data_IF_130354288989
#
_entry.id   IF_130354288989
#
_cell.length_a   1.000
_cell.length_b   1.000
_cell.length_c   1.000
_cell.angle_alpha   90.00
_cell.angle_beta   90.00
_cell.angle_gamma   90.00
#
_symmetry.space_group_name_H-M   'P 1'
#
loop_
_entity.id
_entity.type
_entity.pdbx_description
1 polymer ?
2 non-polymer ?
3 water ?
#
# COMPACT_ATOMS: atom_id res chain seq x y z
N UNK A 9 11.17 -12.01 -14.20
CA UNK A 9 9.82 -12.12 -13.56
C UNK A 9 9.92 -12.26 -12.04
N UNK A 10 9.10 -11.50 -11.34
CA UNK A 10 9.12 -11.48 -9.88
C UNK A 10 8.21 -12.54 -9.31
N UNK A 11 8.73 -13.27 -8.33
CA UNK A 11 7.97 -14.35 -7.72
C UNK A 11 6.54 -13.93 -7.37
N UNK A 12 5.56 -14.72 -7.81
CA UNK A 12 4.16 -14.51 -7.41
C UNK A 12 3.42 -13.43 -8.17
N UNK A 13 4.14 -12.61 -8.93
CA UNK A 13 3.46 -11.44 -9.56
C UNK A 13 2.48 -11.79 -10.68
N UNK A 14 2.91 -12.67 -11.58
CA UNK A 14 2.06 -13.10 -12.67
C UNK A 14 0.77 -13.68 -12.11
N UNK A 15 0.87 -14.56 -11.10
CA UNK A 15 -0.30 -15.18 -10.46
C UNK A 15 -1.17 -14.12 -9.78
N UNK A 16 -0.53 -13.16 -9.09
CA UNK A 16 -1.30 -12.13 -8.38
C UNK A 16 -2.05 -11.26 -9.37
N UNK A 17 -1.40 -10.90 -10.48
CA UNK A 17 -2.07 -10.05 -11.45
C UNK A 17 -3.31 -10.79 -11.98
N UNK A 18 -3.15 -12.06 -12.32
CA UNK A 18 -4.28 -12.85 -12.85
C UNK A 18 -5.41 -12.95 -11.81
N UNK A 19 -5.05 -13.14 -10.54
CA UNK A 19 -6.01 -13.27 -9.46
C UNK A 19 -6.77 -11.95 -9.29
N UNK A 20 -6.03 -10.84 -9.42
CA UNK A 20 -6.64 -9.51 -9.33
C UNK A 20 -7.70 -9.29 -10.44
N UNK A 21 -7.34 -9.61 -11.68
CA UNK A 21 -8.25 -9.44 -12.81
C UNK A 21 -9.44 -10.38 -12.72
N UNK A 22 -9.22 -11.57 -12.16
CA UNK A 22 -10.28 -12.60 -12.07
C UNK A 22 -11.34 -12.21 -11.03
N UNK A 23 -10.88 -11.69 -9.90
CA UNK A 23 -11.74 -11.48 -8.75
C UNK A 23 -12.21 -10.02 -8.53
N UNK A 24 -11.78 -9.07 -9.39
CA UNK A 24 -12.20 -7.69 -9.24
C UNK A 24 -12.50 -7.09 -10.59
N UNK A 25 -12.75 -5.79 -10.59
CA UNK A 25 -13.00 -5.03 -11.79
C UNK A 25 -11.72 -4.54 -12.47
N UNK A 26 -10.56 -4.95 -11.96
CA UNK A 26 -9.32 -4.53 -12.58
C UNK A 26 -9.25 -5.11 -13.99
N UNK A 27 -8.97 -4.27 -14.99
CA UNK A 27 -8.85 -4.72 -16.41
C UNK A 27 -7.44 -4.67 -16.89
N UNK A 28 -6.70 -3.67 -16.44
CA UNK A 28 -5.32 -3.50 -16.85
C UNK A 28 -4.41 -3.44 -15.66
N UNK A 29 -3.28 -4.15 -15.72
CA UNK A 29 -2.27 -4.11 -14.64
C UNK A 29 -1.13 -3.19 -15.08
N UNK A 30 -0.85 -2.20 -14.24
CA UNK A 30 0.28 -1.30 -14.45
C UNK A 30 1.53 -1.81 -13.72
N UNK A 31 1.37 -2.20 -12.45
CA UNK A 31 2.49 -2.63 -11.63
C UNK A 31 1.99 -3.62 -10.60
N UNK A 32 2.87 -4.54 -10.19
CA UNK A 32 2.66 -5.36 -9.02
C UNK A 32 3.90 -5.21 -8.15
N UNK A 33 3.71 -5.18 -6.83
CA UNK A 33 4.77 -5.08 -5.84
C UNK A 33 4.43 -6.09 -4.74
N UNK A 34 5.44 -6.71 -4.20
CA UNK A 34 5.22 -7.55 -3.02
C UNK A 34 5.39 -6.68 -1.79
N UNK A 35 4.41 -6.77 -0.89
CA UNK A 35 4.53 -6.16 0.43
C UNK A 35 4.55 -7.26 1.48
N UNK A 36 5.61 -7.25 2.29
CA UNK A 36 5.80 -8.28 3.31
C UNK A 36 5.81 -7.56 4.63
N UNK A 37 4.81 -7.84 5.43
CA UNK A 37 4.71 -7.32 6.78
C UNK A 37 4.41 -8.50 7.69
N UNK A 38 3.45 -8.33 8.60
CA UNK A 38 2.94 -9.44 9.38
C UNK A 38 2.41 -10.56 8.45
N UNK A 39 1.84 -10.16 7.33
CA UNK A 39 1.47 -11.09 6.25
C UNK A 39 2.05 -10.60 4.93
N UNK A 40 2.05 -11.46 3.92
CA UNK A 40 2.49 -11.07 2.61
C UNK A 40 1.34 -10.77 1.69
N UNK A 41 1.45 -9.65 0.95
CA UNK A 41 0.42 -9.24 -0.01
C UNK A 41 1.12 -8.88 -1.33
N UNK A 42 0.45 -9.17 -2.42
CA UNK A 42 0.84 -8.62 -3.74
C UNK A 42 -0.07 -7.44 -3.99
N UNK A 43 0.56 -6.27 -4.15
CA UNK A 43 -0.21 -5.06 -4.29
C UNK A 43 -0.26 -4.81 -5.81
N UNK A 44 -1.47 -4.83 -6.40
CA UNK A 44 -1.57 -4.78 -7.86
C UNK A 44 -2.24 -3.47 -8.18
N UNK A 45 -1.57 -2.66 -9.01
CA UNK A 45 -2.08 -1.31 -9.35
C UNK A 45 -2.42 -1.27 -10.84
N UNK A 46 -3.55 -0.67 -11.18
CA UNK A 46 -3.92 -0.57 -12.60
C UNK A 46 -5.21 0.20 -12.72
N UNK A 47 -5.99 -0.15 -13.74
CA UNK A 47 -7.24 0.53 -14.04
C UNK A 47 -8.32 -0.48 -14.37
N UNK A 48 -9.57 -0.07 -14.15
CA UNK A 48 -10.71 -0.86 -14.63
C UNK A 48 -11.00 -0.56 -16.12
N UNK A 49 -12.05 -1.14 -16.72
CA UNK A 49 -12.26 -0.95 -18.16
C UNK A 49 -12.69 0.50 -18.51
N UNK A 50 -13.15 1.24 -17.49
CA UNK A 50 -13.50 2.66 -17.59
C UNK A 50 -12.28 3.55 -17.53
N UNK A 51 -11.16 2.97 -17.10
CA UNK A 51 -9.95 3.73 -16.99
C UNK A 51 -9.77 4.31 -15.60
N UNK A 52 -10.63 3.91 -14.65
CA UNK A 52 -10.45 4.37 -13.23
C UNK A 52 -9.29 3.64 -12.49
N UNK A 53 -8.33 4.40 -11.96
CA UNK A 53 -7.22 3.81 -11.19
C UNK A 53 -7.75 2.97 -10.00
N UNK A 54 -7.25 1.74 -9.88
CA UNK A 54 -7.72 0.82 -8.84
C UNK A 54 -6.52 0.14 -8.25
N UNK A 55 -6.56 -0.09 -6.94
CA UNK A 55 -5.54 -0.85 -6.23
C UNK A 55 -6.16 -2.12 -5.74
N UNK A 56 -5.42 -3.23 -5.87
CA UNK A 56 -5.95 -4.51 -5.39
C UNK A 56 -4.89 -5.17 -4.55
N UNK A 57 -5.25 -5.57 -3.34
CA UNK A 57 -4.28 -6.19 -2.46
C UNK A 57 -4.61 -7.69 -2.38
N UNK A 58 -3.76 -8.49 -3.00
CA UNK A 58 -4.02 -9.93 -3.08
C UNK A 58 -3.15 -10.61 -2.04
N UNK A 59 -3.78 -11.30 -1.08
CA UNK A 59 -3.03 -12.07 -0.07
C UNK A 59 -2.28 -13.27 -0.68
N UNK A 60 -1.08 -13.51 -0.17
CA UNK A 60 -0.38 -14.76 -0.50
C UNK A 60 -1.13 -15.92 0.13
N UNK A 61 -1.72 -15.68 1.30
CA UNK A 61 -2.54 -16.66 2.00
C UNK A 61 -3.86 -16.84 1.23
N UNK A 62 -4.08 -18.01 0.63
CA UNK A 62 -5.26 -18.20 -0.25
C UNK A 62 -6.58 -18.17 0.49
N UNK A 63 -6.52 -18.27 1.82
CA UNK A 63 -7.72 -18.18 2.65
C UNK A 63 -8.14 -16.75 3.05
N UNK A 64 -7.22 -15.78 2.88
CA UNK A 64 -7.43 -14.40 3.27
C UNK A 64 -8.20 -13.70 2.13
N UNK A 65 -8.82 -12.57 2.41
CA UNK A 65 -9.65 -12.00 1.35
C UNK A 65 -8.93 -10.95 0.55
N UNK A 66 -9.20 -10.93 -0.76
CA UNK A 66 -8.71 -9.85 -1.63
C UNK A 66 -9.46 -8.56 -1.25
N UNK A 67 -8.73 -7.44 -1.17
CA UNK A 67 -9.35 -6.12 -0.95
C UNK A 67 -9.03 -5.23 -2.14
N UNK A 68 -9.97 -4.38 -2.53
CA UNK A 68 -9.66 -3.41 -3.61
C UNK A 68 -10.28 -2.09 -3.29
N UNK A 69 -9.67 -1.02 -3.81
CA UNK A 69 -10.21 0.31 -3.65
C UNK A 69 -9.80 1.08 -4.89
N UNK A 70 -10.68 1.97 -5.36
CA UNK A 70 -10.22 3.00 -6.26
C UNK A 70 -9.17 3.91 -5.60
N UNK A 71 -8.12 4.23 -6.34
CA UNK A 71 -7.09 5.13 -5.86
C UNK A 71 -7.70 6.44 -5.29
N UNK A 72 -8.75 6.95 -5.91
CA UNK A 72 -9.31 8.24 -5.48
C UNK A 72 -9.96 8.12 -4.10
N UNK A 73 -10.22 6.89 -3.63
CA UNK A 73 -10.86 6.68 -2.31
C UNK A 73 -9.88 6.71 -1.14
N UNK A 74 -8.58 6.81 -1.44
CA UNK A 74 -7.54 6.86 -0.39
C UNK A 74 -6.76 8.15 -0.52
N UNK A 75 -6.03 8.53 0.54
CA UNK A 75 -5.10 9.67 0.43
C UNK A 75 -3.99 9.26 -0.55
N UNK A 76 -3.31 10.24 -1.12
CA UNK A 76 -2.19 10.00 -2.03
C UNK A 76 -0.94 9.58 -1.27
N UNK A 77 -0.01 9.03 -2.00
CA UNK A 77 1.30 8.68 -1.45
C UNK A 77 1.96 9.95 -0.88
N UNK A 78 1.88 11.07 -1.61
CA UNK A 78 2.49 12.33 -1.09
C UNK A 78 1.86 12.79 0.22
N UNK A 79 0.56 12.64 0.31
CA UNK A 79 -0.16 13.04 1.50
C UNK A 79 0.21 12.22 2.69
N UNK A 80 0.32 10.89 2.51
CA UNK A 80 0.84 10.01 3.55
C UNK A 80 2.18 10.53 4.07
N UNK A 81 3.10 10.87 3.15
CA UNK A 81 4.43 11.40 3.58
C UNK A 81 4.24 12.70 4.36
N UNK A 82 3.33 13.55 3.88
CA UNK A 82 3.09 14.89 4.44
C UNK A 82 2.52 14.79 5.86
N UNK A 83 1.62 13.82 6.03
CA UNK A 83 1.04 13.53 7.33
C UNK A 83 2.10 13.25 8.38
N UNK A 84 3.09 12.44 8.03
CA UNK A 84 4.14 12.09 8.96
C UNK A 84 5.07 13.29 9.21
N UNK A 85 5.34 14.06 8.16
CA UNK A 85 6.17 15.27 8.27
C UNK A 85 5.48 16.28 9.16
N UNK A 86 4.20 16.52 8.89
CA UNK A 86 3.38 17.46 9.68
C UNK A 86 3.24 17.01 11.13
N UNK A 87 3.46 15.73 11.37
CA UNK A 87 3.49 15.22 12.72
C UNK A 87 4.81 15.55 13.44
N UNK A 88 5.76 16.13 12.72
CA UNK A 88 7.03 16.51 13.32
C UNK A 88 7.95 15.33 13.60
N UNK A 89 7.79 14.23 12.86
CA UNK A 89 8.55 12.98 13.13
C UNK A 89 9.78 12.79 12.24
N UNK A 90 9.91 13.62 11.22
CA UNK A 90 10.84 13.35 10.11
C UNK A 90 12.06 14.28 10.10
N UNK A 91 13.28 13.71 10.04
CA UNK A 91 14.48 14.49 9.66
C UNK A 91 14.77 14.38 8.14
N UNK A 92 14.55 13.20 7.60
CA UNK A 92 14.74 12.94 6.18
C UNK A 92 13.68 11.94 5.73
N UNK A 93 12.82 12.38 4.81
CA UNK A 93 11.80 11.48 4.23
C UNK A 93 12.47 10.50 3.29
N UNK A 94 12.03 9.24 3.31
CA UNK A 94 12.69 8.25 2.49
C UNK A 94 11.77 7.74 1.40
N UNK A 95 10.91 6.80 1.73
CA UNK A 95 10.07 6.10 0.71
C UNK A 95 8.71 5.88 1.28
N UNK A 96 7.77 5.60 0.40
CA UNK A 96 6.41 5.27 0.80
C UNK A 96 5.94 4.12 -0.10
N UNK A 97 5.26 3.13 0.49
CA UNK A 97 4.70 2.02 -0.28
C UNK A 97 3.30 1.77 0.15
N UNK A 98 2.48 1.37 -0.79
CA UNK A 98 1.15 0.89 -0.49
C UNK A 98 1.31 -0.47 0.24
N UNK A 99 0.49 -0.63 1.26
CA UNK A 99 0.67 -1.75 2.17
C UNK A 99 -0.68 -2.23 2.81
N UNK A 100 -0.56 -3.29 3.60
CA UNK A 100 -1.77 -3.85 4.28
C UNK A 100 -1.37 -4.68 5.46
N UNK A 101 -2.23 -4.69 6.48
CA UNK A 101 -2.08 -5.67 7.58
C UNK A 101 -3.46 -6.05 8.03
N UNK A 102 -3.70 -7.37 8.08
CA UNK A 102 -5.02 -7.89 8.39
C UNK A 102 -5.95 -7.31 7.35
N UNK A 103 -7.02 -6.64 7.78
CA UNK A 103 -7.91 -6.00 6.79
C UNK A 103 -7.81 -4.47 6.72
N UNK A 104 -6.68 -3.97 7.21
CA UNK A 104 -6.41 -2.54 7.27
C UNK A 104 -5.52 -2.23 6.08
N UNK A 105 -5.97 -1.28 5.28
CA UNK A 105 -5.20 -0.82 4.11
C UNK A 105 -4.42 0.41 4.48
N UNK A 106 -3.16 0.43 3.99
CA UNK A 106 -2.17 1.34 4.64
C UNK A 106 -1.22 1.94 3.64
N UNK A 107 -0.65 3.08 3.98
CA UNK A 107 0.58 3.54 3.34
C UNK A 107 1.68 3.38 4.39
N UNK A 108 2.79 2.76 3.99
CA UNK A 108 3.93 2.60 4.89
C UNK A 108 4.87 3.71 4.51
N UNK A 109 5.12 4.62 5.43
CA UNK A 109 6.03 5.77 5.18
C UNK A 109 7.33 5.52 5.93
N UNK A 110 8.45 5.54 5.25
CA UNK A 110 9.71 5.28 5.91
C UNK A 110 10.51 6.57 5.91
N UNK A 111 11.35 6.76 6.93
CA UNK A 111 12.03 8.06 7.06
C UNK A 111 13.13 7.92 8.12
N UNK A 112 14.07 8.87 8.13
CA UNK A 112 14.96 9.06 9.28
C UNK A 112 14.24 10.01 10.19
N UNK A 113 14.11 9.61 11.45
CA UNK A 113 13.35 10.39 12.43
C UNK A 113 14.25 11.44 13.08
N UNK A 114 13.77 12.02 14.18
CA UNK A 114 14.50 13.11 14.86
C UNK A 114 15.80 12.69 15.54
N UNK A 115 15.95 11.41 15.85
CA UNK A 115 17.22 10.89 16.39
C UNK A 115 18.10 10.29 15.30
N UNK A 116 17.72 10.49 14.03
CA UNK A 116 18.46 9.91 12.92
C UNK A 116 18.13 8.46 12.70
N UNK A 117 17.12 7.94 13.40
CA UNK A 117 16.89 6.51 13.30
C UNK A 117 15.87 6.22 12.22
N UNK A 118 16.15 5.20 11.43
CA UNK A 118 15.26 4.76 10.37
C UNK A 118 13.99 4.31 11.07
N UNK A 119 12.85 4.83 10.63
CA UNK A 119 11.60 4.57 11.28
C UNK A 119 10.54 4.32 10.20
N UNK A 120 9.43 3.70 10.61
CA UNK A 120 8.31 3.43 9.71
C UNK A 120 7.05 3.89 10.41
N UNK A 121 6.17 4.58 9.69
CA UNK A 121 4.83 4.83 10.22
C UNK A 121 3.80 4.28 9.23
N UNK A 122 2.71 3.76 9.79
CA UNK A 122 1.64 3.17 8.97
C UNK A 122 0.46 4.12 9.05
N UNK A 123 0.03 4.62 7.89
CA UNK A 123 -1.04 5.62 7.83
C UNK A 123 -2.26 5.00 7.16
N UNK A 124 -3.44 5.14 7.75
CA UNK A 124 -4.63 4.53 7.14
C UNK A 124 -4.88 5.08 5.74
N UNK A 125 -5.05 4.16 4.80
CA UNK A 125 -5.23 4.48 3.37
C UNK A 125 -6.42 5.42 3.22
N UNK A 126 -7.50 5.15 3.97
CA UNK A 126 -8.71 5.94 3.82
C UNK A 126 -8.70 7.20 4.68
N UNK A 127 -8.46 7.05 5.97
CA UNK A 127 -8.58 8.19 6.90
C UNK A 127 -7.38 9.12 7.00
N UNK A 128 -6.20 8.59 6.67
CA UNK A 128 -4.96 9.32 6.93
C UNK A 128 -4.54 9.35 8.39
N UNK A 129 -5.20 8.56 9.23
CA UNK A 129 -4.83 8.45 10.62
C UNK A 129 -3.51 7.72 10.76
N UNK A 130 -2.62 8.24 11.60
CA UNK A 130 -1.40 7.49 11.89
C UNK A 130 -1.75 6.36 12.82
N UNK A 131 -1.53 5.15 12.36
CA UNK A 131 -1.94 3.98 13.10
C UNK A 131 -0.84 3.42 13.98
N UNK A 132 0.40 3.54 13.52
CA UNK A 132 1.50 2.97 14.26
C UNK A 132 2.78 3.69 13.79
N UNK A 133 3.70 3.94 14.72
CA UNK A 133 5.02 4.48 14.40
C UNK A 133 5.97 3.49 15.00
N UNK A 134 6.91 2.98 14.20
CA UNK A 134 7.87 1.95 14.60
C UNK A 134 9.31 2.36 14.29
N UNK A 135 10.19 2.18 15.27
CA UNK A 135 11.63 2.36 14.99
C UNK A 135 12.37 1.04 15.24
N UNK A 136 12.62 0.25 14.18
CA UNK A 136 13.29 -1.05 14.28
C UNK A 136 14.63 -1.09 15.01
X LIG B 1 -9.12 -0.30 -21.27
#
# INVERSE_FOLDING_TARGET
SNASAMAQKEEGHEAAAAEAKKETDLAHVDQVETFVGKEKYYVVKGTDKKGTALYVWVPADKKAKILSKEAKEGISEDKAAKIIKDEGLVSKQKEVHLAREGNVLLWEVTYLDKEGQYSLSYVDFTTGKILKNITP
NI NI
#
